data_IF_566739719480
#
_entry.id   IF_566739719480
#
_cell.length_a   1.000
_cell.length_b   1.000
_cell.length_c   1.000
_cell.angle_alpha   90.00
_cell.angle_beta   90.00
_cell.angle_gamma   90.00
#
_symmetry.space_group_name_H-M   'P 1'
#
loop_
_entity.id
_entity.type
_entity.pdbx_description
1 polymer ?
#
# COMPACT_ATOMS: atom_id res chain seq x y z
N UNK A 1 4.63 20.21 10.32
CA UNK A 1 3.61 19.03 10.09
C UNK A 1 1.92 19.97 10.03
N UNK A 2 0.89 19.21 9.95
CA UNK A 2 -0.47 20.10 9.43
C UNK A 2 -1.08 20.54 10.69
N UNK A 3 -0.54 19.48 11.50
CA UNK A 3 -1.00 19.42 13.28
C UNK A 3 -0.54 20.77 13.78
N UNK A 4 0.84 21.05 13.75
CA UNK A 4 1.67 22.30 14.57
C UNK A 4 0.52 23.83 14.89
N UNK A 5 0.84 23.99 15.64
CA UNK A 5 0.36 25.33 16.13
C UNK A 5 1.08 25.99 16.80
N UNK A 6 1.59 27.07 16.53
CA UNK A 6 2.65 27.83 17.11
C UNK A 6 2.64 28.75 17.77
N UNK A 7 2.23 29.71 19.13
CA UNK A 7 2.35 30.67 19.64
C UNK A 7 3.74 31.61 19.73
N UNK A 8 4.24 32.86 20.05
CA UNK A 8 5.15 33.37 20.48
C UNK A 8 5.24 33.31 21.40
N UNK A 9 6.58 32.92 21.87
CA UNK A 9 7.72 32.44 22.78
C UNK A 9 7.47 30.88 22.36
N UNK A 10 6.89 29.80 22.16
CA UNK A 10 6.82 28.74 22.12
C UNK A 10 8.31 28.18 22.06
N UNK A 11 8.86 27.15 21.96
CA UNK A 11 9.96 26.59 22.01
C UNK A 11 9.97 25.33 21.37
N UNK A 12 10.39 25.29 19.59
CA UNK A 12 10.19 23.84 18.76
C UNK A 12 11.44 23.22 18.20
N UNK A 13 11.36 22.19 18.05
CA UNK A 13 12.46 21.44 17.44
C UNK A 13 12.33 21.42 15.90
N UNK A 14 13.13 21.60 14.75
CA UNK A 14 13.56 22.03 13.37
C UNK A 14 14.82 21.51 13.31
N UNK A 15 14.82 20.95 11.73
CA UNK A 15 16.18 21.51 10.86
C UNK A 15 15.72 22.29 10.19
N UNK A 16 17.62 22.59 9.96
CA UNK A 16 17.56 23.57 8.82
C UNK A 16 17.19 23.16 7.39
N UNK A 17 16.37 23.54 6.86
CA UNK A 17 16.03 22.70 5.67
C UNK A 17 16.91 23.50 4.42
N UNK A 18 16.61 25.31 4.35
CA UNK A 18 17.24 25.83 3.13
C UNK A 18 18.00 26.86 3.90
N UNK A 19 19.13 27.06 3.03
CA UNK A 19 19.55 28.93 3.72
C UNK A 19 19.47 29.51 2.21
N UNK A 20 18.55 30.88 2.52
CA UNK A 20 18.67 31.67 1.18
C UNK A 20 19.55 32.96 1.17
N UNK A 21 19.55 33.58 0.43
CA UNK A 21 20.09 35.02 0.58
C UNK A 21 18.62 35.60 -0.35
N UNK A 22 18.13 36.95 0.80
CA UNK A 22 17.25 37.94 0.18
C UNK A 22 17.47 39.24 0.55
N UNK A 23 17.81 40.15 -0.14
CA UNK A 23 18.50 41.23 -0.32
C UNK A 23 19.73 41.21 0.44
N UNK A 24 20.55 40.43 0.66
CA UNK A 24 22.33 40.17 0.60
C UNK A 24 21.86 40.34 2.55
N UNK A 25 20.61 39.61 3.00
CA UNK A 25 20.74 38.87 4.35
C UNK A 25 19.93 37.34 4.27
N UNK A 26 20.67 36.82 5.14
CA UNK A 26 20.90 35.16 5.13
C UNK A 26 19.14 34.68 5.96
N UNK A 27 18.31 34.38 4.75
CA UNK A 27 17.28 33.66 5.31
C UNK A 27 17.31 32.24 5.61
N UNK A 28 17.13 32.20 7.02
CA UNK A 28 17.32 30.17 7.55
C UNK A 28 15.83 29.86 7.72
N UNK A 29 15.87 29.44 6.55
CA UNK A 29 14.35 27.88 6.28
C UNK A 29 14.26 26.83 7.48
N UNK A 30 13.32 27.09 8.09
CA UNK A 30 13.34 25.69 9.01
C UNK A 30 12.39 25.10 8.83
N UNK A 31 12.44 23.35 8.93
CA UNK A 31 11.27 22.30 8.74
C UNK A 31 11.28 21.71 9.72
N UNK A 32 9.94 20.74 9.72
CA UNK A 32 9.44 19.81 10.63
C UNK A 32 8.74 18.56 9.80
N UNK A 33 8.85 18.99 8.57
CA UNK A 33 8.31 18.36 7.71
C UNK A 33 9.36 17.44 6.64
N UNK A 34 10.47 18.08 6.18
CA UNK A 34 11.28 17.02 6.16
C UNK A 34 11.94 15.84 6.36
N UNK A 35 12.36 14.87 5.60
CA UNK A 35 12.78 13.84 6.12
C UNK A 35 14.13 13.94 7.29
N UNK A 36 15.12 14.74 7.28
CA UNK A 36 15.81 15.03 7.69
C UNK A 36 15.51 15.77 9.09
N UNK A 37 14.76 15.99 9.23
CA UNK A 37 14.05 16.45 10.92
C UNK A 37 14.12 14.97 11.67
N UNK A 38 12.81 13.86 10.88
CA UNK A 38 12.70 12.46 11.77
C UNK A 38 14.15 11.77 11.92
N UNK A 39 15.31 11.85 10.87
CA UNK A 39 16.56 11.36 11.12
C UNK A 39 17.37 11.44 12.71
N UNK A 40 17.19 12.86 12.70
CA UNK A 40 17.64 13.74 13.55
C UNK A 40 16.75 13.06 14.78
N UNK A 41 15.70 13.19 15.28
CA UNK A 41 14.62 12.47 16.62
C UNK A 41 15.19 10.90 16.38
N UNK A 42 15.69 10.27 15.76
CA UNK A 42 16.38 8.67 15.60
C UNK A 42 17.44 9.04 16.76
N UNK A 43 18.34 9.61 15.82
CA UNK A 43 19.57 10.26 16.09
C UNK A 43 19.80 10.99 17.88
N UNK A 44 18.51 11.34 18.51
CA UNK A 44 18.52 11.58 19.19
C UNK A 44 18.35 10.73 20.65
N UNK A 45 17.39 9.99 20.12
CA UNK A 45 16.36 9.11 21.13
C UNK A 45 17.08 7.92 21.31
N UNK A 46 17.97 6.81 19.96
CA UNK A 46 18.56 6.03 19.65
C UNK A 46 20.12 6.29 19.33
N UNK A 47 20.66 5.38 20.67
CA UNK A 47 22.00 5.85 20.75
C UNK A 47 22.90 4.93 19.70
N UNK A 48 22.70 4.10 19.05
CA UNK A 48 23.16 3.06 18.08
C UNK A 48 23.14 3.51 16.68
N UNK A 49 22.23 4.66 16.50
CA UNK A 49 21.98 5.43 15.50
C UNK A 49 23.02 6.74 15.74
N UNK A 50 22.90 6.96 16.64
CA UNK A 50 24.10 8.38 16.98
C UNK A 50 25.69 7.95 17.32
N UNK A 51 26.03 6.34 17.60
CA UNK A 51 26.73 6.34 17.66
C UNK A 51 27.67 5.47 16.18
N UNK A 52 26.63 5.47 15.09
CA UNK A 52 26.76 4.99 13.63
C UNK A 52 26.44 3.87 13.83
N UNK A 53 26.35 2.81 14.88
CA UNK A 53 26.38 1.32 14.88
C UNK A 53 24.65 0.80 14.40
N UNK A 54 23.81 1.66 13.71
CA UNK A 54 22.47 1.23 12.96
C UNK A 54 22.72 2.52 11.91
N UNK A 55 22.21 2.28 10.97
CA UNK A 55 22.50 3.68 9.79
C UNK A 55 21.21 3.58 9.03
N UNK A 56 20.15 4.65 9.11
CA UNK A 56 19.16 4.93 8.79
C UNK A 56 19.92 5.20 7.24
N UNK A 57 18.79 4.13 6.66
CA UNK A 57 19.08 3.84 4.56
C UNK A 57 18.25 4.76 3.77
N UNK A 58 16.89 4.65 4.16
CA UNK A 58 16.08 5.62 3.81
C UNK A 58 14.90 6.15 4.68
N UNK A 59 14.14 7.27 4.32
CA UNK A 59 12.65 7.96 5.01
C UNK A 59 12.40 8.19 3.85
N UNK A 60 10.98 7.69 4.21
CA UNK A 60 9.89 8.60 3.37
C UNK A 60 8.38 8.78 4.29
N UNK A 61 8.29 9.61 3.76
CA UNK A 61 6.83 10.29 5.01
C UNK A 61 5.94 11.08 4.39
N UNK A 62 4.61 10.82 4.96
CA UNK A 62 3.67 11.49 5.09
C UNK A 62 3.34 12.36 6.37
N UNK A 63 3.98 13.57 6.59
CA UNK A 63 4.31 14.56 7.83
C UNK A 63 2.73 14.56 8.44
N UNK A 64 2.89 14.11 9.64
CA UNK A 64 1.31 14.01 10.70
C UNK A 64 0.81 13.13 10.98
N UNK A 65 1.02 11.84 9.08
CA UNK A 65 0.33 10.86 8.93
C UNK A 65 0.91 9.50 9.75
N UNK A 66 2.06 9.12 8.83
CA UNK A 66 2.78 7.80 8.62
C UNK A 66 4.17 7.94 7.79
N UNK A 67 5.72 7.73 8.36
CA UNK A 67 6.50 7.45 8.17
C UNK A 67 7.40 6.09 7.93
N UNK A 68 7.76 5.79 6.87
CA UNK A 68 8.67 4.33 7.02
C UNK A 68 10.08 5.02 7.20
N UNK A 69 11.00 4.00 7.53
CA UNK A 69 11.80 4.48 8.23
C UNK A 69 12.92 3.29 7.69
N UNK A 70 13.93 2.86 7.11
CA UNK A 70 14.38 1.70 6.68
C UNK A 70 16.15 1.38 7.08
N UNK A 71 16.01 0.81 8.36
CA UNK A 71 17.78 0.75 8.93
C UNK A 71 18.28 -0.17 8.65
N UNK A 72 19.75 -0.05 8.74
CA UNK A 72 20.63 -1.19 8.89
C UNK A 72 21.73 -0.99 9.83
N UNK A 73 21.98 -2.36 10.77
CA UNK A 73 23.26 -2.47 10.96
C UNK A 73 24.29 -3.47 10.22
N UNK A 74 25.67 -3.24 10.84
CA UNK A 74 26.38 -4.22 10.24
C UNK A 74 27.30 -5.09 11.05
N UNK A 75 26.57 -4.80 12.14
CA UNK A 75 26.95 -5.67 13.30
C UNK A 75 25.87 -6.81 13.35
N UNK A 76 25.80 -8.03 13.35
CA UNK A 76 24.55 -9.10 13.90
C UNK A 76 24.27 -9.22 14.94
N UNK A 77 25.23 -9.03 15.97
CA UNK A 77 24.56 -9.07 16.93
C UNK A 77 23.61 -8.14 17.74
N UNK A 78 23.65 -6.81 16.49
CA UNK A 78 22.48 -5.87 17.16
C UNK A 78 21.16 -6.25 16.02
N UNK A 79 19.75 -6.27 17.05
CA UNK A 79 18.53 -5.90 15.56
C UNK A 79 18.54 -4.38 15.66
N UNK A 80 18.35 -4.04 14.78
CA UNK A 80 18.24 -2.62 14.11
C UNK A 80 16.72 -1.99 14.17
N UNK A 81 15.54 -2.98 14.25
CA UNK A 81 14.30 -2.38 14.30
C UNK A 81 13.95 -2.63 15.34
N UNK A 82 14.37 -3.18 16.53
CA UNK A 82 14.32 -3.92 17.91
C UNK A 82 14.75 -2.31 18.52
N UNK A 83 16.30 -2.17 18.82
CA UNK A 83 16.91 -0.57 18.59
C UNK A 83 15.89 0.09 19.07
N UNK A 84 15.90 0.46 17.41
CA UNK A 84 15.03 2.33 17.00
C UNK A 84 13.75 2.20 18.13
N UNK A 85 12.86 0.64 17.94
CA UNK A 85 11.80 0.99 18.45
C UNK A 85 11.99 0.73 20.41
N UNK A 86 13.20 0.65 20.57
CA UNK A 86 13.23 0.47 22.15
C UNK A 86 11.82 -0.86 23.36
N UNK A 87 12.69 -1.14 24.23
CA UNK A 87 11.89 -1.73 25.26
C UNK A 87 10.33 -1.24 25.16
N UNK A 88 8.80 -2.15 24.72
CA UNK A 88 7.72 -1.57 24.87
C UNK A 88 7.46 -0.15 24.31
N UNK A 89 8.63 -0.46 23.05
CA UNK A 89 8.49 1.62 22.04
C UNK A 89 8.52 2.83 22.67
N UNK A 90 9.75 2.47 23.66
CA UNK A 90 9.95 3.17 24.73
C UNK A 90 10.54 4.68 24.04
N UNK A 91 11.28 4.16 23.14
CA UNK A 91 12.30 4.68 22.23
C UNK A 91 11.25 5.58 21.18
N UNK A 92 10.34 4.93 20.53
CA UNK A 92 9.98 5.49 19.03
C UNK A 92 8.27 6.21 19.37
N UNK A 93 8.28 6.25 20.93
CA UNK A 93 7.04 6.97 20.84
C UNK A 93 7.72 8.24 21.26
N UNK A 94 8.67 8.19 22.11
CA UNK A 94 9.07 9.98 22.08
C UNK A 94 9.43 10.66 20.72
N UNK A 95 9.37 9.93 19.60
CA UNK A 95 9.36 10.19 18.68
C UNK A 95 7.93 10.63 17.44
N UNK A 96 7.54 9.54 17.84
CA UNK A 96 6.01 10.16 17.38
C UNK A 96 5.26 11.18 18.52
N UNK A 97 5.57 11.59 19.63
CA UNK A 97 4.64 12.57 19.79
C UNK A 97 4.95 13.48 19.80
N UNK A 98 6.43 13.69 19.10
CA UNK A 98 7.25 14.87 18.52
C UNK A 98 6.76 15.18 17.43
N UNK A 99 6.52 14.60 16.73
CA UNK A 99 5.43 14.41 15.37
C UNK A 99 4.14 14.33 15.44
N UNK A 100 3.60 14.79 16.48
CA UNK A 100 1.88 14.91 16.72
C UNK A 100 1.35 13.68 16.31
N UNK A 101 1.76 12.67 16.70
CA UNK A 101 1.47 11.14 16.42
C UNK A 101 1.58 10.76 14.86
N UNK A 102 2.15 10.96 14.27
CA UNK A 102 2.42 10.26 12.74
C UNK A 102 3.06 9.01 13.47
N UNK A 103 2.09 7.76 12.98
CA UNK A 103 3.06 6.40 12.67
C UNK A 103 4.45 6.38 12.13
N UNK A 104 4.53 5.72 12.85
CA UNK A 104 6.58 5.45 11.96
C UNK A 104 6.75 3.72 11.92
N UNK A 105 6.59 3.26 11.15
CA UNK A 105 7.34 1.57 10.59
C UNK A 105 8.72 1.95 10.40
N UNK A 106 9.30 1.09 11.12
CA UNK A 106 10.71 0.80 11.24
C UNK A 106 10.85 -0.71 10.46
N UNK A 107 11.66 -0.38 9.50
CA UNK A 107 11.63 -1.71 8.45
C UNK A 107 13.10 -1.56 8.39
N UNK A 108 13.70 -3.26 8.22
CA UNK A 108 14.76 -3.48 8.40
C UNK A 108 15.51 -3.86 6.52
N UNK A 109 16.53 -2.83 6.24
CA UNK A 109 16.84 -2.45 5.02
C UNK A 109 17.55 -3.88 4.24
N UNK A 110 17.25 -4.13 3.29
CA UNK A 110 18.31 -5.34 2.59
C UNK A 110 18.19 -4.79 0.68
N UNK A 111 18.75 -5.24 0.60
CA UNK A 111 19.36 -4.98 -1.00
C UNK A 111 18.59 -5.98 -2.06
N UNK A 112 17.88 -6.91 -0.79
CA UNK A 112 17.05 -7.82 -2.29
C UNK A 112 15.64 -7.55 -2.25
N UNK A 113 15.37 -6.89 -3.44
CA UNK A 113 14.12 -6.20 -3.61
C UNK A 113 12.66 -6.65 -3.41
N UNK A 114 12.39 -8.04 -3.47
CA UNK A 114 11.20 -8.81 -3.18
C UNK A 114 11.38 -8.77 -1.80
N UNK A 115 12.51 -8.97 -1.26
CA UNK A 115 11.88 -8.71 0.59
C UNK A 115 11.81 -7.12 1.07
N UNK A 116 12.32 -6.37 0.60
CA UNK A 116 12.33 -5.13 0.61
C UNK A 116 10.87 -4.88 0.27
N UNK A 117 9.94 -5.02 -0.76
CA UNK A 117 8.84 -5.30 -1.12
C UNK A 117 8.08 -5.69 0.01
N UNK A 118 7.99 -6.84 0.08
CA UNK A 118 7.47 -7.30 1.09
C UNK A 118 7.14 -6.54 2.97
N UNK A 119 8.62 -6.33 3.17
CA UNK A 119 8.86 -5.56 4.26
C UNK A 119 8.11 -4.20 4.21
N UNK A 120 8.39 -3.85 3.38
CA UNK A 120 7.40 -2.44 2.83
C UNK A 120 5.78 -2.23 3.43
N UNK A 121 5.13 -3.17 2.89
CA UNK A 121 3.76 -3.41 2.82
C UNK A 121 3.80 -3.95 3.94
N UNK A 122 4.51 -4.71 5.41
CA UNK A 122 4.16 -4.63 6.14
C UNK A 122 2.97 -3.72 6.99
N UNK A 123 1.98 -4.44 7.49
CA UNK A 123 1.47 -5.38 8.17
C UNK A 123 0.69 -6.63 7.63
N UNK A 124 0.64 -6.04 5.80
CA UNK A 124 0.09 -7.15 4.69
C UNK A 124 0.97 -8.54 4.55
N UNK A 125 0.41 -9.51 4.34
CA UNK A 125 1.17 -10.78 3.68
C UNK A 125 0.56 -10.63 2.38
N UNK A 126 2.07 -10.72 1.82
CA UNK A 126 1.79 -10.84 -0.38
C UNK A 126 1.94 -12.50 -0.30
N UNK A 127 1.31 -13.14 -0.84
CA UNK A 127 1.38 -14.78 -1.59
C UNK A 127 2.11 -14.87 -2.46
N UNK A 128 2.24 -13.69 -3.62
CA UNK A 128 3.02 -13.73 -4.36
C UNK A 128 3.12 -12.12 -5.27
N UNK A 129 4.56 -12.26 -5.57
CA UNK A 129 4.39 -10.95 -6.63
C UNK A 129 5.57 -10.94 -7.75
N UNK A 130 5.26 -10.09 -8.83
CA UNK A 130 5.90 -9.94 -10.15
C UNK A 130 6.54 -8.92 -9.98
N UNK A 131 7.25 -8.88 -10.35
CA UNK A 131 8.61 -7.55 -10.81
C UNK A 131 8.56 -7.65 -12.38
N UNK A 132 8.35 -6.38 -13.04
CA UNK A 132 8.55 -6.16 -14.56
C UNK A 132 10.18 -6.67 -14.76
N UNK A 133 10.72 -6.41 -15.65
CA UNK A 133 11.84 -6.47 -16.08
C UNK A 133 12.89 -5.43 -15.96
N UNK A 134 12.03 -4.03 -16.04
CA UNK A 134 12.56 -2.86 -15.75
C UNK A 134 12.90 -2.52 -14.80
N UNK A 135 12.38 -2.99 -13.53
CA UNK A 135 12.28 -3.20 -12.27
C UNK A 135 11.96 -1.77 -11.77
N UNK A 136 11.09 -1.23 -12.72
CA UNK A 136 9.87 -0.13 -12.15
C UNK A 136 8.58 -0.36 -11.91
N UNK A 137 8.13 -1.24 -12.00
CA UNK A 137 6.46 -1.86 -11.31
C UNK A 137 6.43 -3.08 -10.86
N UNK A 138 5.82 -3.24 -10.01
CA UNK A 138 5.62 -4.81 -9.03
C UNK A 138 3.97 -5.15 -8.87
N UNK A 139 3.53 -6.17 -9.10
CA UNK A 139 2.36 -6.47 -9.14
C UNK A 139 2.41 -7.54 -7.95
N UNK A 140 1.25 -7.47 -6.82
CA UNK A 140 1.48 -8.07 -5.73
C UNK A 140 0.49 -8.57 -5.91
N UNK A 141 -0.06 -9.79 -5.55
CA UNK A 141 -1.11 -10.69 -5.22
C UNK A 141 -1.05 -10.68 -3.42
N UNK A 142 -2.49 -10.78 -2.88
CA UNK A 142 -2.54 -10.62 -1.75
C UNK A 142 -4.03 -11.34 -1.68
N UNK A 143 -4.43 -12.04 -0.64
CA UNK A 143 -5.74 -12.73 -0.11
C UNK A 143 -6.54 -11.15 -0.08
N UNK A 144 -7.80 -11.57 -0.14
CA UNK A 144 -8.31 -10.39 -0.03
C UNK A 144 -9.16 -9.77 1.51
N UNK A 145 -9.03 -10.26 2.57
CA UNK A 145 -8.66 -9.80 3.19
C UNK A 145 -7.05 -8.99 4.20
N UNK A 146 -5.98 -9.27 3.03
CA UNK A 146 -4.45 -8.55 3.13
C UNK A 146 -4.76 -7.26 2.47
N UNK A 147 -5.30 -7.27 1.43
CA UNK A 147 -5.89 -5.80 0.59
C UNK A 147 -5.62 -4.39 1.06
N UNK A 148 -6.61 -4.56 2.10
CA UNK A 148 -7.13 -3.47 2.37
C UNK A 148 -5.82 -3.05 3.74
N UNK A 149 -5.09 -3.63 4.27
CA UNK A 149 -3.63 -3.69 5.11
C UNK A 149 -2.71 -3.22 4.34
N UNK A 150 -2.40 -3.67 2.84
CA UNK A 150 -1.44 -3.75 2.22
C UNK A 150 -1.49 -1.80 1.56
N UNK A 151 -2.70 -1.73 0.84
CA UNK A 151 -3.83 -0.38 0.88
C UNK A 151 -3.48 1.01 2.14
N UNK A 152 -3.42 0.60 2.85
CA UNK A 152 -4.05 1.42 4.44
C UNK A 152 -4.99 2.19 4.48
N UNK A 153 -5.08 3.00 5.65
CA UNK A 153 -5.87 4.18 5.81
C UNK A 153 -5.60 5.67 4.39
N UNK A 154 -6.19 6.06 3.84
CA UNK A 154 -5.78 7.08 2.84
C UNK A 154 -5.16 6.67 1.73
N UNK A 155 -4.55 5.01 1.47
CA UNK A 155 -3.83 4.94 0.94
C UNK A 155 -1.98 5.54 0.99
N UNK A 156 -1.72 5.58 2.45
CA UNK A 156 -0.77 5.73 3.12
C UNK A 156 0.72 4.82 3.25
N UNK A 157 -0.01 3.67 3.06
CA UNK A 157 0.53 2.33 3.36
C UNK A 157 1.68 2.21 1.92
N UNK A 158 0.98 1.59 0.75
CA UNK A 158 1.24 1.68 -0.43
C UNK A 158 1.82 2.60 -0.91
N UNK A 159 1.45 3.76 -0.97
CA UNK A 159 1.99 5.23 -1.48
C UNK A 159 3.43 5.39 -0.85
N UNK A 160 3.55 5.18 0.32
CA UNK A 160 5.19 5.40 1.18
C UNK A 160 6.04 3.75 0.64
N UNK A 161 5.40 3.13 0.54
CA UNK A 161 5.87 1.09 0.11
C UNK A 161 6.72 1.35 -0.86
N UNK A 162 5.97 1.95 -2.18
CA UNK A 162 6.37 2.74 -3.57
C UNK A 162 7.47 3.32 -3.42
N UNK A 163 7.07 5.18 -2.76
CA UNK A 163 8.50 5.40 -2.54
C UNK A 163 9.82 4.84 -1.87
N UNK A 164 9.54 4.27 -0.94
CA UNK A 164 10.15 3.53 -0.18
C UNK A 164 11.48 2.38 -1.49
N UNK A 165 10.74 1.88 -1.67
CA UNK A 165 11.17 1.44 -3.10
C UNK A 165 11.36 1.39 -4.42
N UNK A 166 11.14 2.53 -4.79
CA UNK A 166 11.44 3.48 -5.78
C UNK A 166 10.50 2.81 -7.30
N UNK A 167 9.36 2.13 -6.44
CA UNK A 167 8.55 0.91 -7.53
C UNK A 167 7.35 1.28 -7.37
N UNK A 168 6.58 1.27 -8.86
CA UNK A 168 4.92 1.49 -8.81
C UNK A 168 4.38 -0.31 -8.52
N UNK A 169 3.41 -0.13 -7.29
CA UNK A 169 3.00 -1.36 -6.43
C UNK A 169 1.36 -1.22 -6.83
N UNK A 170 1.53 -2.23 -7.64
CA UNK A 170 0.12 -2.70 -7.98
C UNK A 170 -0.46 -3.85 -7.33
N UNK A 171 -1.99 -3.43 -6.52
CA UNK A 171 -2.40 -4.78 -5.77
C UNK A 171 -3.37 -5.24 -6.81
N UNK A 172 -3.20 -6.88 -6.36
CA UNK A 172 -4.41 -7.58 -7.23
C UNK A 172 -4.57 -8.68 -6.14
N UNK A 173 -6.10 -8.76 -5.90
CA UNK A 173 -6.82 -10.13 -4.83
C UNK A 173 -6.14 -11.70 -5.57
N UNK A 174 -5.26 -12.05 -4.88
CA UNK A 174 -5.31 -13.43 -5.04
C UNK A 174 -7.09 -14.36 -5.19
N UNK A 175 -7.03 -15.05 -5.84
CA UNK A 175 -8.46 -15.64 -6.40
C UNK A 175 -9.25 -14.57 -7.25
N UNK A 176 -8.78 -13.47 -7.55
CA UNK A 176 -9.06 -13.15 -9.12
C UNK A 176 -7.68 -13.50 -9.88
N UNK A 177 -7.66 -14.92 -9.75
CA UNK A 177 -7.21 -15.05 -11.30
C UNK A 177 -8.19 -14.68 -12.61
N UNK A 178 -7.26 -14.31 -13.49
CA UNK A 178 -8.22 -14.38 -14.90
C UNK A 178 -8.74 -15.77 -15.09
N UNK A 179 -9.38 -16.20 -14.38
CA UNK A 179 -10.35 -16.35 -15.26
C UNK A 179 -10.84 -15.83 -16.31
N UNK A 180 -10.44 -15.83 -17.44
CA UNK A 180 -10.42 -15.19 -18.61
C UNK A 180 -12.34 -14.56 -18.36
N UNK A 181 -12.96 -13.53 -18.40
CA UNK A 181 -14.07 -13.08 -18.07
C UNK A 181 -14.44 -13.16 -19.57
N UNK A 182 -15.31 -14.05 -20.16
CA UNK A 182 -15.56 -14.42 -21.60
C UNK A 182 -16.68 -13.73 -21.70
N UNK A 183 -16.43 -12.39 -22.71
CA UNK A 183 -17.70 -11.74 -23.17
C UNK A 183 -18.84 -12.63 -23.18
N UNK A 184 -20.16 -11.99 -23.05
CA UNK A 184 -21.61 -12.77 -23.44
C UNK A 184 -21.64 -12.88 -24.64
N UNK A 185 -20.91 -11.76 -25.99
CA UNK A 185 -20.74 -12.22 -26.92
C UNK A 185 -20.13 -13.41 -27.88
N UNK A 186 -19.19 -13.80 -27.10
CA UNK A 186 -18.59 -15.05 -27.61
C UNK A 186 -19.47 -16.11 -27.32
N UNK A 187 -20.86 -16.07 -26.53
CA UNK A 187 -21.54 -17.11 -26.72
C UNK A 187 -22.92 -17.10 -27.34
N UNK A 188 -22.63 -16.68 -28.75
CA UNK A 188 -23.93 -16.40 -29.44
C UNK A 188 -24.34 -17.36 -30.61
N UNK A 189 -23.48 -18.68 -30.27
CA UNK A 189 -23.02 -19.72 -30.65
C UNK A 189 -24.19 -20.62 -30.03
N UNK A 190 -24.19 -20.28 -28.74
CA UNK A 190 -24.93 -21.69 -27.86
C UNK A 190 -25.88 -20.83 -27.02
N UNK A 191 -26.13 -19.44 -26.52
CA UNK A 191 -27.26 -18.68 -25.85
C UNK A 191 -27.90 -17.65 -26.90
N UNK A 192 -29.39 -17.31 -27.46
CA UNK A 192 -29.48 -16.73 -28.44
C UNK A 192 -29.38 -15.17 -27.96
N UNK A 193 -29.23 -13.86 -28.91
CA UNK A 193 -28.71 -12.95 -29.04
C UNK A 193 -29.70 -12.13 -28.42
N UNK A 194 -31.12 -12.33 -28.13
CA UNK A 194 -31.98 -11.62 -27.15
C UNK A 194 -31.76 -11.59 -25.90
N UNK A 195 -31.29 -12.80 -25.56
CA UNK A 195 -30.74 -13.15 -23.82
C UNK A 195 -29.84 -12.22 -23.80
N UNK A 196 -28.87 -12.68 -24.43
CA UNK A 196 -27.72 -11.84 -24.47
C UNK A 196 -27.61 -10.13 -23.94
N UNK A 197 -28.91 -9.75 -25.06
CA UNK A 197 -29.02 -8.56 -24.85
C UNK A 197 -30.22 -8.67 -23.59
N UNK A 198 -30.76 -9.12 -23.40
CA UNK A 198 -31.72 -8.67 -21.46
C UNK A 198 -30.79 -8.62 -20.75
N UNK A 199 -29.82 -10.12 -20.95
CA UNK A 199 -28.33 -9.68 -19.51
C UNK A 199 -27.89 -8.62 -19.48
N UNK A 200 -27.51 -8.24 -20.47
CA UNK A 200 -26.66 -6.83 -20.84
C UNK A 200 -27.60 -5.42 -20.31
N UNK A 201 -29.00 -5.96 -20.64
CA UNK A 201 -29.65 -4.20 -20.16
C UNK A 201 -29.85 -4.47 -19.13
N UNK A 202 -29.44 -5.21 -17.66
CA UNK A 202 -29.31 -5.27 -15.75
C UNK A 202 -28.14 -5.46 -16.23
N UNK A 203 -26.85 -4.87 -16.70
CA UNK A 203 -25.70 -4.64 -16.37
C UNK A 203 -24.99 -5.90 -16.42
N UNK A 204 -25.04 -6.92 -16.88
CA UNK A 204 -23.94 -8.12 -16.94
C UNK A 204 -23.40 -8.15 -18.46
N UNK A 205 -22.25 -7.96 -18.84
CA UNK A 205 -21.91 -7.66 -19.86
C UNK A 205 -20.32 -8.87 -20.42
N UNK A 206 -20.73 -10.16 -18.66
CA UNK A 206 -20.05 -11.05 -19.15
C UNK A 206 -20.41 -12.21 -18.37
N UNK A 207 -20.11 -13.77 -18.44
CA UNK A 207 -19.92 -14.68 -17.78
C UNK A 207 -20.03 -14.67 -16.72
N UNK A 208 -19.00 -14.39 -16.09
CA UNK A 208 -18.77 -14.12 -14.66
C UNK A 208 -19.54 -13.43 -13.85
N UNK A 209 -20.15 -12.51 -14.72
CA UNK A 209 -20.98 -11.47 -13.74
C UNK A 209 -22.22 -11.54 -14.49
N UNK A 210 -22.38 -12.51 -14.89
CA UNK A 210 -24.47 -13.21 -14.69
C UNK A 210 -23.93 -14.66 -13.49
N UNK A 211 -23.20 -15.40 -13.47
CA UNK A 211 -23.02 -16.26 -12.42
C UNK A 211 -22.48 -15.74 -10.74
N UNK A 212 -21.70 -14.20 -10.53
CA UNK A 212 -22.37 -13.90 -9.32
C UNK A 212 -23.18 -13.33 -9.57
N UNK A 213 -24.37 -13.08 -9.86
CA UNK A 213 -25.51 -12.38 -10.03
C UNK A 213 -26.74 -13.33 -9.46
N UNK A 214 -26.37 -14.42 -9.49
CA UNK A 214 -26.82 -15.62 -9.04
C UNK A 214 -28.69 -16.13 -9.75
N UNK A 215 -28.90 -17.02 -9.81
CA UNK A 215 -30.16 -17.75 -10.42
C UNK A 215 -31.18 -16.67 -9.70
N UNK A 216 -31.72 -16.73 -8.40
CA UNK A 216 -32.94 -15.96 -7.63
C UNK A 216 -32.63 -14.74 -8.27
N UNK A 217 -31.81 -13.57 -8.44
CA UNK A 217 -31.69 -12.60 -8.60
C UNK A 217 -31.66 -12.27 -10.50
N UNK A 218 -31.25 -13.41 -10.97
CA UNK A 218 -31.52 -13.25 -12.41
C UNK A 218 -32.99 -13.13 -12.47
N UNK A 219 -33.96 -14.09 -11.98
CA UNK A 219 -35.25 -14.17 -12.39
C UNK A 219 -35.77 -12.95 -11.77
N UNK A 220 -35.81 -12.60 -10.93
CA UNK A 220 -36.25 -10.80 -10.64
C UNK A 220 -36.06 -9.61 -11.46
N UNK A 221 -35.05 -9.66 -12.11
CA UNK A 221 -34.27 -8.86 -12.74
C UNK A 221 -34.61 -8.60 -14.31
N UNK A 222 -34.67 -10.37 -15.21
CA UNK A 222 -35.03 -10.07 -16.38
C UNK A 222 -36.43 -10.88 -16.84
N UNK A 223 -36.89 -10.93 -17.64
CA UNK A 223 -38.32 -11.34 -18.18
C UNK A 223 -37.84 -12.69 -18.56
N UNK A 224 -36.81 -13.39 -18.24
CA UNK A 224 -36.27 -14.67 -18.68
C UNK A 224 -36.92 -16.15 -17.65
N UNK A 225 -37.05 -17.13 -18.39
CA UNK A 225 -37.91 -18.42 -17.57
C UNK A 225 -36.79 -18.36 -16.81
N UNK A 226 -37.34 -19.57 -15.82
CA UNK A 226 -36.11 -19.91 -14.89
C UNK A 226 -35.54 -21.36 -15.08
N UNK A 227 -36.58 -22.05 -15.97
CA UNK A 227 -35.49 -23.21 -16.97
C UNK A 227 -34.71 -22.47 -17.52
N UNK A 228 -35.06 -21.61 -18.51
CA UNK A 228 -33.82 -20.89 -18.96
C UNK A 228 -32.70 -20.17 -18.86
N UNK A 229 -32.45 -19.41 -17.64
CA UNK A 229 -31.66 -18.84 -16.53
C UNK A 229 -30.81 -20.63 -16.47
N UNK A 230 -31.47 -21.45 -15.93
CA UNK A 230 -30.80 -22.84 -15.39
C UNK A 230 -30.21 -23.44 -16.55
N UNK A 231 -30.21 -23.03 -17.56
CA UNK A 231 -29.45 -23.60 -19.32
C UNK A 231 -28.47 -22.82 -18.94
N UNK A 232 -28.71 -21.08 -19.14
CA UNK A 232 -27.58 -20.64 -19.09
C UNK A 232 -26.58 -20.78 -18.40
N UNK A 233 -26.87 -20.55 -16.84
CA UNK A 233 -26.32 -20.89 -15.97
C UNK A 233 -24.99 -21.85 -16.02
N UNK A 234 -25.67 -23.35 -16.20
CA UNK A 234 -25.19 -24.36 -16.84
C UNK A 234 -24.22 -24.33 -18.25
N UNK A 235 -24.90 -23.29 -18.98
CA UNK A 235 -23.94 -23.16 -20.55
C UNK A 235 -22.41 -21.98 -19.97
N UNK A 236 -22.47 -21.39 -19.05
CA UNK A 236 -21.63 -20.42 -18.77
C UNK A 236 -20.70 -21.01 -17.47
N UNK A 237 -20.99 -21.83 -17.02
CA UNK A 237 -20.15 -22.85 -15.56
C UNK A 237 -19.23 -23.47 -16.43
N UNK A 238 -19.74 -23.74 -17.43
CA UNK A 238 -19.22 -25.54 -18.43
C UNK A 238 -17.98 -24.85 -19.17
N UNK A 239 -17.45 -23.36 -19.42
CA UNK A 239 -16.10 -22.42 -19.71
C UNK A 239 -15.34 -22.58 -18.57
N UNK A 240 -16.06 -22.43 -17.35
CA UNK A 240 -15.02 -21.89 -16.11
C UNK A 240 -14.45 -23.25 -15.28
N UNK A 241 -14.91 -24.48 -15.78
CA UNK A 241 -14.95 -26.02 -15.25
C UNK A 241 -13.52 -27.04 -16.25
N UNK A 242 -13.48 -26.04 -16.90
CA UNK A 242 -12.14 -26.90 -18.24
C UNK A 242 -10.52 -26.58 -17.53
#
# INVERSE_FOLDING_TARGET
>A
IPSDYFRKGDTTRAVVSKVDLRNNSPVIILSRTAPEFLARLFEQEVPEVFDGLITIKKIVRNPGERAKVAVESYDDRIDPVGACVGMNGSRIHGIVRELRNENIDVIPWTTNLQLLIQRALNPAKITNMKINDDQTRVEVFLKPDEVSKAIGKGGHNIKLASKLTELEIDVYREGAEDIDDVDLDEFTDEIDDWIIDELKAIGCDSAKSVLEIGKTDLVKRTDLEEETIDEIIKILSSEFDK
#
